data_IF_641456796187
#
_entry.id   IF_641456796187
#
_cell.length_a   1.000
_cell.length_b   1.000
_cell.length_c   1.000
_cell.angle_alpha   90.00
_cell.angle_beta   90.00
_cell.angle_gamma   90.00
#
_symmetry.space_group_name_H-M   'P 1'
#
loop_
_entity.id
_entity.type
_entity.pdbx_description
1 polymer ?
#
# COMPACT_ATOMS: atom_id res chain seq x y z
N UNK A 1 -29.79 14.67 0.21
CA UNK A 1 -28.87 15.31 0.89
C UNK A 1 -27.75 14.30 0.48
N UNK A 2 -26.59 14.54 -0.46
CA UNK A 2 -25.69 13.85 -0.42
C UNK A 2 -24.54 13.49 1.03
N UNK A 3 -24.69 12.00 1.61
CA UNK A 3 -23.78 11.66 2.75
C UNK A 3 -22.78 11.91 2.59
N UNK A 4 -22.10 12.87 3.50
CA UNK A 4 -20.89 12.97 3.71
C UNK A 4 -20.23 11.79 4.16
N UNK A 5 -19.61 10.99 3.51
CA UNK A 5 -18.81 9.78 3.59
C UNK A 5 -17.58 10.28 4.62
N UNK A 6 -17.50 9.78 5.93
CA UNK A 6 -15.63 10.11 6.26
C UNK A 6 -14.63 9.57 5.83
N UNK A 7 -13.58 10.80 5.65
CA UNK A 7 -12.74 10.11 4.91
C UNK A 7 -11.90 8.91 5.35
N UNK A 8 -10.94 8.09 5.10
CA UNK A 8 -10.25 7.26 5.14
C UNK A 8 -9.23 7.77 5.87
N UNK A 9 -8.85 7.63 6.84
CA UNK A 9 -7.56 8.53 7.84
C UNK A 9 -7.39 7.41 8.76
N UNK A 10 -6.09 7.72 9.57
CA UNK A 10 -5.53 6.94 10.82
C UNK A 10 -5.94 7.51 11.88
N UNK A 11 -6.26 7.23 12.81
CA UNK A 11 -6.98 7.48 14.42
C UNK A 11 -6.45 7.01 15.58
N UNK A 12 -6.74 7.70 16.27
CA UNK A 12 -6.35 7.53 17.66
C UNK A 12 -6.84 6.00 18.20
N UNK A 13 -5.53 4.99 18.17
CA UNK A 13 -5.95 3.59 18.70
C UNK A 13 -5.76 2.57 17.17
N UNK A 14 -5.33 3.09 16.32
CA UNK A 14 -5.73 1.72 14.99
C UNK A 14 -4.05 1.32 15.22
N UNK A 15 -3.99 0.02 15.50
CA UNK A 15 -3.33 -1.10 15.41
C UNK A 15 -2.52 -0.55 14.16
N UNK A 16 -1.43 -1.13 13.62
CA UNK A 16 -0.71 -1.41 12.43
C UNK A 16 -1.43 -2.35 11.37
N UNK A 17 -2.09 -3.32 11.84
CA UNK A 17 -3.13 -4.05 11.55
C UNK A 17 -4.45 -3.49 10.68
N UNK A 18 -5.02 -2.55 11.42
CA UNK A 18 -6.21 -1.49 11.34
C UNK A 18 -5.64 -0.53 10.31
N UNK A 19 -4.49 -0.08 10.02
CA UNK A 19 -3.68 0.54 9.40
C UNK A 19 -3.70 0.19 7.51
N UNK A 20 -3.15 -1.05 8.08
CA UNK A 20 -3.17 -1.78 6.88
C UNK A 20 -3.93 -2.45 6.05
N UNK A 21 -5.27 -2.74 6.97
CA UNK A 21 -6.41 -3.00 6.16
C UNK A 21 -6.87 -1.62 5.68
N UNK A 22 -6.87 -0.29 6.11
CA UNK A 22 -7.08 0.55 5.65
C UNK A 22 -6.48 0.88 4.68
N UNK A 23 -5.40 1.12 4.35
CA UNK A 23 -4.51 1.36 2.66
C UNK A 23 -4.18 0.00 2.35
N UNK A 24 -3.68 -1.41 2.56
CA UNK A 24 -3.02 -2.15 2.05
C UNK A 24 -3.81 -2.76 0.81
N UNK A 25 -4.96 -2.65 0.49
CA UNK A 25 -5.90 -2.87 -1.02
C UNK A 25 -5.04 -2.22 -1.97
N UNK A 26 -5.30 -0.42 -1.47
CA UNK A 26 -4.90 0.21 -2.94
C UNK A 26 -3.63 -0.11 -2.71
N UNK A 27 -2.68 -0.35 -1.62
CA UNK A 27 -1.05 -0.88 -2.23
C UNK A 27 -0.68 -2.04 -3.28
N UNK A 28 -1.36 -2.95 -2.65
CA UNK A 28 -1.14 -4.03 -3.34
C UNK A 28 -2.03 -3.14 -5.16
N UNK A 29 -3.16 -2.66 -5.21
CA UNK A 29 -3.56 -2.69 -6.37
C UNK A 29 -2.47 -1.36 -7.01
N UNK A 30 -2.12 -0.74 -6.60
CA UNK A 30 -1.02 0.45 -7.14
C UNK A 30 0.73 -0.65 -7.46
N UNK A 31 0.76 -1.40 -6.81
CA UNK A 31 2.30 -2.15 -6.69
C UNK A 31 1.78 -3.10 -7.88
N UNK A 32 0.79 -3.58 -8.31
CA UNK A 32 0.50 -4.18 -9.20
C UNK A 32 0.12 -3.41 -11.28
N UNK A 33 0.08 -1.97 -10.98
CA UNK A 33 0.23 -1.30 -11.80
C UNK A 33 1.51 -0.61 -12.13
N UNK A 34 2.56 -0.54 -11.24
CA UNK A 34 4.04 -0.64 -11.30
C UNK A 34 4.35 -1.83 -11.59
N UNK A 35 3.71 -3.14 -11.48
CA UNK A 35 4.68 -4.24 -11.96
C UNK A 35 4.17 -4.64 -13.75
N UNK A 36 2.91 -4.12 -13.88
CA UNK A 36 2.67 -4.23 -15.35
C UNK A 36 3.22 -3.07 -16.21
N UNK A 37 3.69 -1.87 -15.83
CA UNK A 37 4.81 -1.01 -15.98
C UNK A 37 6.12 -1.65 -16.34
N UNK A 38 6.27 -1.76 -15.11
CA UNK A 38 8.14 -2.48 -15.25
C UNK A 38 8.59 -3.83 -15.78
N UNK A 39 7.32 -4.39 -15.92
CA UNK A 39 7.23 -6.53 -16.29
C UNK A 39 8.27 -6.60 -15.43
N UNK A 40 9.44 -7.47 -15.73
CA UNK A 40 10.34 -8.48 -15.37
C UNK A 40 11.93 -7.84 -14.95
N UNK A 41 12.08 -6.19 -15.43
CA UNK A 41 12.75 -5.34 -15.40
C UNK A 41 13.42 -5.55 -14.38
N UNK A 42 14.52 -5.30 -13.50
CA UNK A 42 15.73 -5.19 -12.46
C UNK A 42 15.67 -3.93 -12.43
N UNK A 43 15.30 -3.04 -11.03
CA UNK A 43 15.57 -1.58 -10.84
C UNK A 43 16.92 -1.64 -10.53
N UNK A 44 17.69 -0.82 -11.19
CA UNK A 44 18.79 0.02 -10.95
C UNK A 44 18.75 1.22 -10.01
N UNK A 45 19.13 1.42 -9.02
CA UNK A 45 18.85 2.77 -7.72
C UNK A 45 19.99 3.23 -8.07
N UNK A 46 20.11 4.29 -8.14
CA UNK A 46 20.77 6.07 -8.16
C UNK A 46 20.65 6.44 -7.45
N UNK A 47 21.25 6.49 -6.11
CA UNK A 47 20.97 7.35 -5.20
C UNK A 47 21.44 8.63 -5.47
N UNK A 48 22.46 8.74 -5.68
CA UNK A 48 23.19 9.95 -6.26
C UNK A 48 21.99 11.46 -6.85
N UNK A 49 21.03 10.48 -8.22
CA UNK A 49 20.56 11.20 -8.18
C UNK A 49 18.78 10.73 -8.49
N UNK A 50 18.69 10.52 -6.96
CA UNK A 50 17.27 10.21 -6.40
C UNK A 50 16.48 9.46 -7.30
N UNK A 51 17.06 8.75 -8.19
CA UNK A 51 16.15 8.00 -9.32
C UNK A 51 16.52 6.30 -9.12
N UNK A 52 15.40 5.89 -9.35
CA UNK A 52 15.52 4.45 -10.06
C UNK A 52 15.75 3.84 -11.51
N UNK A 53 15.87 3.28 -11.99
CA UNK A 53 15.87 3.02 -13.16
C UNK A 53 15.68 1.91 -13.41
N UNK A 54 14.32 1.60 -14.53
CA UNK A 54 14.01 0.16 -15.34
C UNK A 54 14.31 0.46 -17.07
N UNK A 55 15.21 -0.25 -17.12
CA UNK A 55 16.27 -0.20 -18.63
C UNK A 55 15.88 1.89 -19.14
N UNK A 56 14.81 2.08 -19.80
CA UNK A 56 14.82 3.38 -19.99
C UNK A 56 14.05 4.02 -19.23
N UNK A 57 12.73 3.34 -18.43
CA UNK A 57 12.30 4.36 -17.69
C UNK A 57 13.13 4.83 -16.47
N UNK A 58 12.92 5.84 -15.85
CA UNK A 58 14.06 6.46 -14.57
C UNK A 58 12.44 7.05 -14.30
N UNK A 59 12.66 7.43 -12.61
CA UNK A 59 11.21 7.32 -11.89
C UNK A 59 11.99 7.82 -10.78
N UNK A 60 11.54 9.16 -9.85
CA UNK A 60 12.08 9.45 -8.79
C UNK A 60 11.41 8.87 -7.20
N UNK A 61 12.35 8.49 -6.36
CA UNK A 61 12.62 7.79 -5.15
C UNK A 61 12.76 8.52 -4.28
N UNK A 62 12.03 7.70 -3.06
CA UNK A 62 11.96 8.52 -1.55
C UNK A 62 12.80 6.95 -0.71
N UNK A 63 13.98 7.54 -0.43
CA UNK A 63 14.28 6.12 0.27
C UNK A 63 13.42 5.73 1.92
N UNK A 64 12.55 4.41 1.94
CA UNK A 64 12.16 4.52 3.51
C UNK A 64 12.49 3.66 4.49
N UNK A 65 13.46 2.85 4.20
CA UNK A 65 14.59 1.97 4.96
C UNK A 65 15.09 1.08 3.87
N UNK A 66 15.62 -0.01 5.10
CA UNK A 66 16.51 -1.51 4.82
C UNK A 66 15.74 -2.78 5.31
N UNK A 67 16.27 -3.68 4.74
CA UNK A 67 15.99 -4.82 5.46
C UNK A 67 17.50 -5.56 5.81
N UNK A 68 18.25 -5.96 6.47
CA UNK A 68 19.29 -6.26 6.64
C UNK A 68 18.65 -7.77 6.90
N UNK A 69 19.33 -8.78 5.98
CA UNK A 69 19.06 -10.00 5.85
C UNK A 69 19.57 -11.07 6.87
N UNK A 70 20.93 -10.75 7.35
CA UNK A 70 21.79 -11.70 8.65
C UNK A 70 21.42 -11.17 9.73
N UNK A 71 20.57 -9.60 9.90
CA UNK A 71 20.14 -9.35 11.27
C UNK A 71 18.44 -9.74 11.58
N UNK A 72 18.01 -10.35 10.38
CA UNK A 72 16.40 -9.68 10.17
C UNK A 72 15.81 -8.74 10.98
N UNK A 73 16.00 -7.32 10.65
CA UNK A 73 15.54 -6.40 10.93
C UNK A 73 15.37 -5.45 10.10
N UNK A 74 14.35 -4.71 9.96
CA UNK A 74 14.27 -3.84 9.33
C UNK A 74 14.64 -2.27 9.87
N UNK A 75 14.94 -1.69 8.78
CA UNK A 75 15.78 -0.21 9.87
C UNK A 75 15.05 1.33 8.86
N UNK A 76 14.28 2.24 9.34
CA UNK A 76 13.62 3.37 8.70
C UNK A 76 15.16 4.33 8.22
N UNK A 77 14.85 4.83 7.48
CA UNK A 77 16.11 5.56 6.58
C UNK A 77 15.67 6.76 7.34
N UNK A 78 14.78 7.83 8.14
CA UNK A 78 15.08 8.65 8.94
C UNK A 78 15.76 8.75 10.21
N UNK A 79 16.40 7.14 10.21
CA UNK A 79 17.20 7.27 11.43
C UNK A 79 18.73 6.81 10.66
N UNK A 80 19.00 7.63 9.54
CA UNK A 80 20.10 7.26 8.13
C UNK A 80 20.58 8.71 7.32
N UNK A 81 20.21 9.98 8.27
CA UNK A 81 20.08 11.46 7.53
C UNK A 81 21.58 11.71 6.79
N UNK A 82 22.42 11.29 7.94
CA UNK A 82 24.12 11.17 7.31
C UNK A 82 24.21 10.36 5.80
N UNK A 83 23.82 8.92 5.70
CA UNK A 83 23.94 8.29 4.65
C UNK A 83 22.99 8.89 3.43
N UNK A 84 21.61 8.97 3.74
CA UNK A 84 20.86 9.36 2.10
C UNK A 84 20.91 10.68 2.08
N UNK A 85 21.40 11.76 3.16
CA UNK A 85 20.58 13.03 2.74
C UNK A 85 18.78 13.45 3.34
N UNK A 86 18.59 14.64 3.61
CA UNK A 86 17.48 15.40 3.69
C UNK A 86 16.84 14.97 3.29
N UNK A 87 16.78 15.24 1.40
CA UNK A 87 15.45 15.30 0.35
C UNK A 87 15.02 13.57 0.44
N UNK A 88 15.89 12.76 0.22
CA UNK A 88 15.56 11.21 -0.05
C UNK A 88 14.95 10.64 1.25
N UNK A 89 15.21 11.02 2.70
CA UNK A 89 14.47 10.48 3.60
C UNK A 89 13.28 11.35 3.71
N UNK A 90 12.96 12.83 3.27
CA UNK A 90 11.37 13.34 3.82
C UNK A 90 10.48 12.44 3.65
N UNK A 91 10.00 11.80 3.06
CA UNK A 91 8.65 10.51 3.13
C UNK A 91 8.91 9.41 4.71
N UNK A 92 10.46 9.23 4.67
CA UNK A 92 10.47 8.28 5.95
C UNK A 92 10.24 9.10 7.25
N UNK A 93 10.30 10.61 7.15
CA UNK A 93 10.62 11.64 8.24
C UNK A 93 9.11 11.70 8.09
N UNK A 94 8.12 11.56 7.31
CA UNK A 94 6.26 11.91 7.48
C UNK A 94 5.86 10.58 7.84
N UNK A 95 6.31 9.76 7.65
CA UNK A 95 5.74 8.04 8.11
C UNK A 95 6.16 8.33 9.86
N UNK A 96 7.13 8.58 10.06
CA UNK A 96 7.69 8.75 11.64
C UNK A 96 6.60 9.46 12.09
N UNK A 97 6.38 10.91 11.92
CA UNK A 97 5.78 12.06 12.93
C UNK A 97 4.38 11.11 12.40
N UNK A 98 3.55 10.16 11.36
CA UNK A 98 2.20 9.80 11.84
C UNK A 98 2.06 8.50 12.75
N UNK A 99 3.71 8.10 12.91
CA UNK A 99 3.95 6.93 14.26
C UNK A 99 3.72 7.57 15.39
N UNK A 100 4.62 8.34 15.50
CA UNK A 100 4.42 9.53 17.01
C UNK A 100 3.50 10.03 17.38
N UNK A 101 2.69 10.15 16.56
CA UNK A 101 1.07 10.96 16.60
C UNK A 101 -0.05 9.94 17.25
N UNK A 102 -0.03 9.23 16.31
CA UNK A 102 -0.98 7.68 16.60
C UNK A 102 -0.49 6.66 17.45
N UNK A 103 0.68 6.81 17.88
CA UNK A 103 1.72 5.63 18.75
C UNK A 103 1.34 4.28 17.92
N UNK A 104 1.95 4.27 16.91
CA UNK A 104 2.07 3.32 15.62
C UNK A 104 3.42 2.71 15.86
N UNK A 105 4.22 1.71 16.66
CA UNK A 105 4.79 0.66 16.73
C UNK A 105 6.03 1.34 15.21
N UNK A 106 5.41 0.32 14.16
CA UNK A 106 5.87 -0.19 12.86
C UNK A 106 6.09 1.26 12.32
N UNK A 107 5.77 2.59 12.59
CA UNK A 107 6.03 3.73 12.12
C UNK A 107 7.40 4.53 12.75
N UNK A 108 7.13 4.50 14.34
CA UNK A 108 8.52 4.83 15.30
C UNK A 108 9.40 4.53 15.59
N UNK A 109 9.32 3.06 15.57
CA UNK A 109 10.78 2.31 15.99
C UNK A 109 11.73 2.42 15.10
N UNK A 110 12.96 3.15 15.10
CA UNK A 110 13.91 2.74 14.66
C UNK A 110 14.40 1.45 13.66
N UNK A 111 14.67 0.73 14.46
CA UNK A 111 14.71 -0.74 14.30
C UNK A 111 13.48 -1.32 14.38
N UNK A 112 13.40 -2.86 13.63
CA UNK A 112 11.82 -3.08 13.83
C UNK A 112 12.70 -4.98 13.49
N UNK A 113 12.73 -5.69 14.67
CA UNK A 113 13.12 -7.22 14.32
C UNK A 113 11.67 -8.12 13.44
N UNK A 114 12.32 -8.16 12.22
CA UNK A 114 11.10 -8.74 11.50
C UNK A 114 11.60 -9.69 10.48
N UNK A 115 10.51 -10.40 9.28
CA UNK A 115 10.97 -11.14 8.18
C UNK A 115 10.59 -9.74 7.35
N UNK A 116 11.62 -10.71 5.89
CA UNK A 116 11.65 -10.17 4.89
C UNK A 116 9.59 -9.38 4.52
N UNK A 117 9.19 -10.46 4.10
CA UNK A 117 7.93 -10.18 3.93
C UNK A 117 6.77 -9.41 4.63
N UNK A 118 7.46 -9.12 6.14
CA UNK A 118 6.69 -7.87 6.45
C UNK A 118 7.45 -6.60 6.69
N UNK A 119 8.39 -6.44 5.72
CA UNK A 119 9.45 -4.81 5.41
C UNK A 119 8.55 -4.89 4.00
N UNK A 120 8.02 -5.73 3.17
CA UNK A 120 7.14 -5.61 2.21
C UNK A 120 5.42 -4.66 2.55
N UNK A 121 5.09 -5.35 3.41
CA UNK A 121 3.65 -5.09 4.68
C UNK A 121 4.00 -3.55 4.89
N UNK A 122 5.39 -3.08 5.70
CA UNK A 122 5.79 -1.84 5.83
C UNK A 122 5.86 -0.90 5.07
N UNK A 123 6.53 -0.99 3.67
CA UNK A 123 6.65 -0.10 2.72
C UNK A 123 5.39 -0.26 1.98
N UNK A 124 4.69 -0.95 1.48
CA UNK A 124 3.48 -0.98 0.76
C UNK A 124 2.32 0.08 1.33
N UNK A 125 2.56 -0.15 2.40
CA UNK A 125 1.38 0.58 3.86
C UNK A 125 2.08 2.02 3.30
N UNK A 126 3.26 2.62 3.75
CA UNK A 126 3.76 3.68 4.16
C UNK A 126 4.10 4.14 2.35
N UNK A 127 3.82 3.80 1.61
CA UNK A 127 4.04 4.43 0.20
C UNK A 127 2.55 4.73 0.11
N UNK A 128 1.56 3.67 -0.07
CA UNK A 128 -0.09 4.49 0.37
C UNK A 128 -0.43 5.57 1.07
N UNK A 129 -0.04 5.76 2.04
CA UNK A 129 -0.23 6.67 2.79
C UNK A 129 0.52 7.77 2.63
N UNK A 130 1.30 8.30 2.11
CA UNK A 130 2.18 9.00 1.31
C UNK A 130 1.68 9.53 -0.16
N UNK A 131 1.10 8.24 -0.60
CA UNK A 131 0.15 8.76 -2.00
C UNK A 131 0.82 8.53 -2.93
N UNK A 132 2.16 7.69 -3.08
CA UNK A 132 2.91 7.16 -4.28
C UNK A 132 2.75 6.33 -5.10
N UNK A 133 2.90 5.95 -6.14
CA UNK A 133 2.34 4.82 -6.71
C UNK A 133 2.63 3.43 -6.96
N UNK A 134 3.86 3.24 -5.65
CA UNK A 134 4.20 2.22 -5.36
C UNK A 134 5.77 2.28 -4.86
N UNK A 135 6.21 0.88 -4.50
CA UNK A 135 7.44 0.48 -3.95
C UNK A 135 8.55 -0.49 -4.76
N UNK A 136 9.87 -0.31 -4.45
CA UNK A 136 10.16 -1.20 -5.13
C UNK A 136 11.64 -2.18 -4.09
N UNK A 137 11.94 -3.02 -4.04
CA UNK A 137 13.08 -3.48 -3.06
C UNK A 137 14.31 -3.54 -3.60
N UNK A 138 15.69 -2.97 -3.59
CA UNK A 138 16.97 -3.71 -4.34
C UNK A 138 17.89 -3.69 -3.86
N UNK A 139 18.03 -5.32 -3.87
CA UNK A 139 18.91 -6.30 -3.32
C UNK A 139 20.40 -5.90 -3.51
N UNK A 140 21.32 -5.44 -2.44
CA UNK A 140 22.86 -5.36 -2.78
C UNK A 140 23.40 -5.86 -1.35
N UNK A 141 24.12 -6.79 -1.80
CA UNK A 141 25.23 -7.21 -0.21
C UNK A 141 24.57 -7.61 0.49
N UNK A 142 23.53 -8.52 0.44
CA UNK A 142 22.83 -8.98 1.92
C UNK A 142 21.50 -7.70 2.76
N UNK A 143 21.81 -6.48 2.00
CA UNK A 143 20.82 -5.50 2.38
C UNK A 143 19.52 -5.41 1.16
N UNK A 144 18.57 -5.10 1.57
CA UNK A 144 17.18 -5.00 1.05
C UNK A 144 17.15 -3.45 1.07
N UNK A 145 17.34 -2.34 -0.03
CA UNK A 145 17.13 -1.03 0.46
C UNK A 145 15.81 -0.97 -0.13
N UNK A 146 14.45 0.00 0.51
CA UNK A 146 13.09 -0.12 -0.32
C UNK A 146 12.93 1.68 -0.49
N UNK A 147 12.67 1.35 -1.89
CA UNK A 147 12.12 2.91 -2.02
C UNK A 147 10.85 2.98 -2.38
N UNK A 148 9.77 4.24 -2.13
CA UNK A 148 9.23 4.80 -2.82
C UNK A 148 8.91 5.37 -3.66
N UNK A 149 8.11 5.14 -4.75
CA UNK A 149 8.04 5.63 -6.41
C UNK A 149 7.18 6.47 -6.62
N UNK A 150 7.36 7.81 -6.74
CA UNK A 150 6.27 8.80 -7.14
C UNK A 150 6.67 8.79 -8.94
N UNK A 151 5.66 8.66 -9.86
CA UNK A 151 5.46 8.25 -11.46
C UNK A 151 4.21 8.89 -11.74
N UNK A 152 4.53 9.82 -12.53
CA UNK A 152 2.69 9.93 -14.04
C UNK A 152 3.07 9.06 -14.79
N UNK A 153 4.25 8.40 -15.04
CA UNK A 153 4.25 7.01 -15.94
C UNK A 153 3.26 5.57 -15.51
N UNK A 154 2.97 5.38 -14.07
CA UNK A 154 2.53 4.30 -13.78
C UNK A 154 0.94 4.93 -13.52
N UNK A 155 -0.05 4.16 -14.80
CA UNK A 155 -1.48 4.39 -14.68
C UNK A 155 -2.16 3.68 -13.98
N UNK A 156 -3.06 4.12 -13.41
CA UNK A 156 -4.23 3.66 -12.56
C UNK A 156 -4.74 2.84 -13.25
N UNK A 157 -5.42 1.49 -13.53
CA UNK A 157 -6.39 0.53 -13.86
C UNK A 157 -7.75 0.73 -12.66
N UNK A 158 -8.49 1.08 -13.74
CA UNK A 158 -10.05 1.31 -12.83
C UNK A 158 -11.32 0.26 -13.24
N UNK A 159 -10.75 -0.94 -13.94
CA UNK A 159 -11.46 -2.25 -13.61
C UNK A 159 -12.30 -2.92 -12.67
N UNK A 160 -13.62 -3.47 -13.02
CA UNK A 160 -14.19 -4.10 -12.07
C UNK A 160 -13.48 -5.42 -11.31
N UNK A 161 -13.08 -5.61 -12.80
CA UNK A 161 -12.49 -7.04 -12.44
C UNK A 161 -11.08 -6.84 -11.81
N UNK A 162 -10.41 -5.85 -11.72
CA UNK A 162 -9.11 -5.30 -10.95
C UNK A 162 -9.28 -5.35 -9.61
N UNK A 163 -10.67 -4.25 -9.38
CA UNK A 163 -10.78 -3.92 -8.31
C UNK A 163 -11.21 -5.55 -7.40
N UNK A 164 -12.00 -6.00 -7.97
CA UNK A 164 -12.49 -7.16 -7.27
C UNK A 164 -10.90 -7.84 -7.29
N UNK A 165 -10.47 -8.42 -7.82
CA UNK A 165 -8.92 -9.67 -7.79
C UNK A 165 -8.30 -9.29 -7.07
N UNK A 166 -7.82 -7.70 -6.85
CA UNK A 166 -7.01 -7.28 -6.10
C UNK A 166 -7.48 -7.03 -4.15
N UNK A 167 -8.77 -6.65 -3.87
CA UNK A 167 -9.16 -7.49 -3.14
C UNK A 167 -9.16 -9.08 -2.48
N UNK A 168 -9.89 -9.58 -3.24
CA UNK A 168 -9.69 -10.93 -3.13
C UNK A 168 -8.77 -11.65 -2.54
N UNK A 169 -7.33 -11.07 -3.25
CA UNK A 169 -5.67 -11.36 -3.19
C UNK A 169 -5.35 -10.98 -1.89
N UNK A 170 -5.99 -9.48 -1.64
CA UNK A 170 -5.03 -9.06 -0.40
C UNK A 170 -5.80 -9.79 0.54
N UNK A 171 -7.59 -9.55 1.01
CA UNK A 171 -7.67 -10.10 2.10
C UNK A 171 -7.45 -11.55 2.04
N UNK A 172 -7.33 -12.59 1.07
CA UNK A 172 -6.41 -13.91 1.02
C UNK A 172 -5.25 -14.06 1.58
N UNK A 173 -4.18 -12.88 1.27
CA UNK A 173 -2.85 -12.95 1.66
C UNK A 173 -2.77 -12.72 2.69
N UNK A 174 -3.06 -11.47 3.36
CA UNK A 174 -2.89 -10.78 4.27
C UNK A 174 -3.89 -10.54 5.35
N UNK A 175 -3.00 -10.38 6.90
CA UNK A 175 -3.92 -10.40 8.38
C UNK A 175 -4.64 -9.27 8.41
N UNK A 176 -5.46 -9.22 8.02
CA UNK A 176 -6.59 -7.97 7.93
C UNK A 176 -7.90 -7.99 8.30
N UNK A 177 -8.60 -7.02 8.57
CA UNK A 177 -10.05 -6.80 8.84
C UNK A 177 -10.81 -6.49 7.23
N UNK A 178 -11.04 -7.69 6.53
CA UNK A 178 -11.87 -7.21 5.30
C UNK A 178 -12.69 -6.13 5.33
N UNK A 179 -13.70 -6.43 6.00
CA UNK A 179 -14.72 -4.96 5.88
C UNK A 179 -14.02 -3.75 6.26
N UNK A 180 -13.19 -3.34 7.09
CA UNK A 180 -11.91 -2.29 6.83
C UNK A 180 -11.33 -2.06 5.79
N UNK A 181 -10.38 -3.08 4.79
CA UNK A 181 -10.36 -3.19 3.95
C UNK A 181 -11.02 -3.17 2.78
N UNK A 182 -12.15 -3.84 2.43
CA UNK A 182 -13.47 -3.19 1.29
C UNK A 182 -13.83 -1.59 0.75
N UNK A 183 -13.89 -1.35 2.59
CA UNK A 183 -14.84 -0.12 2.58
C UNK A 183 -13.53 1.36 2.14
N UNK A 184 -12.51 0.76 2.75
CA UNK A 184 -11.71 1.89 2.73
C UNK A 184 -11.14 1.53 0.75
N UNK A 185 -10.33 0.69 0.54
CA UNK A 185 -10.25 0.47 -0.42
C UNK A 185 -11.25 1.22 -2.02
N UNK A 186 -12.45 1.03 -1.03
CA UNK A 186 -13.64 1.35 -2.10
C UNK A 186 -13.90 2.84 -2.27
N UNK A 187 -13.63 3.82 -0.93
CA UNK A 187 -13.45 5.25 -1.04
C UNK A 187 -11.84 5.72 -0.90
N UNK A 188 -11.04 5.30 -0.96
CA UNK A 188 -9.74 5.61 -1.32
C UNK A 188 -9.25 5.56 -3.42
N UNK A 189 -10.33 4.61 -4.03
CA UNK A 189 -10.64 5.11 -5.24
C UNK A 189 -11.72 5.87 -5.90
N UNK A 190 -12.13 6.46 -4.94
CA UNK A 190 -13.21 7.43 -5.09
C UNK A 190 -14.52 6.78 -5.63
N UNK A 191 -14.79 5.31 -5.32
CA UNK A 191 -15.79 4.65 -5.71
C UNK A 191 -16.70 5.04 -4.45
N UNK A 192 -18.08 4.87 -4.95
CA UNK A 192 -19.37 4.84 -3.95
C UNK A 192 -19.41 3.65 -3.09
N UNK A 193 -19.48 3.76 -1.64
CA UNK A 193 -19.60 2.90 -1.26
C UNK A 193 -20.67 3.20 -0.32
N UNK A 194 -21.86 1.39 -0.30
CA UNK A 194 -22.83 1.15 0.50
C UNK A 194 -22.86 -0.30 1.20
N UNK A 195 -23.31 0.31 2.85
CA UNK A 195 -22.63 -1.02 3.80
C UNK A 195 -24.52 -1.38 3.49
N UNK A 196 -24.98 -2.70 3.79
CA UNK A 196 -25.82 -3.20 4.01
C UNK A 196 -25.70 -4.84 5.03
N UNK A 197 -26.74 -4.91 5.39
CA UNK A 197 -26.40 -6.27 6.12
C UNK A 197 -26.37 -7.63 6.07
N UNK A 198 -25.09 -7.64 6.54
CA UNK A 198 -24.04 -8.97 5.83
C UNK A 198 -23.25 -9.11 4.44
N UNK A 199 -23.69 -7.53 4.03
CA UNK A 199 -22.96 -7.77 2.59
C UNK A 199 -22.25 -6.23 2.93
N UNK A 200 -20.94 -5.79 1.80
CA UNK A 200 -20.95 -4.26 1.76
C UNK A 200 -20.74 -4.47 0.01
N UNK A 201 -21.11 -3.32 -1.08
CA UNK A 201 -21.24 -2.71 -1.60
C UNK A 201 -20.32 -1.56 -2.91
N UNK A 202 -19.34 -1.93 -3.61
CA UNK A 202 -18.46 -1.11 -4.23
C UNK A 202 -19.25 -0.40 -5.68
N UNK A 203 -19.57 0.76 -6.01
CA UNK A 203 -19.93 1.23 -6.99
C UNK A 203 -19.13 1.79 -7.89
N UNK A 204 -18.77 0.89 -9.21
CA UNK A 204 -17.84 1.31 -9.97
C UNK A 204 -18.05 1.60 -11.16
N UNK A 205 -18.53 2.75 -11.67
CA UNK A 205 -19.72 3.52 -12.86
C UNK A 205 -20.54 2.80 -12.62
N UNK A 206 -20.47 1.93 -14.16
CA UNK A 206 -22.38 1.47 -13.79
C UNK A 206 -22.05 -0.33 -12.85
N UNK A 207 -21.15 -0.60 -13.18
CA UNK A 207 -20.90 -1.92 -12.24
C UNK A 207 -20.67 -1.71 -10.54
N UNK A 208 -21.04 -3.19 -10.18
CA UNK A 208 -20.99 -3.27 -8.47
C UNK A 208 -19.83 -4.36 -8.43
N UNK A 209 -18.97 -4.30 -7.19
CA UNK A 209 -18.89 -5.19 -6.36
C UNK A 209 -19.45 -5.82 -5.26
N UNK A 210 -20.09 -6.89 -4.85
CA UNK A 210 -20.21 -6.96 -3.67
C UNK A 210 -19.26 -8.20 -2.96
N UNK A 211 -19.25 -7.65 -1.59
CA UNK A 211 -18.16 -8.39 -0.43
C UNK A 211 -19.37 -8.56 0.62
N UNK A 212 -20.00 -10.39 0.32
CA UNK A 212 -20.34 -10.83 1.59
C UNK A 212 -19.30 -11.45 2.69
N UNK A 213 -20.46 -11.22 3.99
CA UNK A 213 -19.00 -11.30 5.39
C UNK A 213 -20.12 -12.06 6.54
N UNK A 214 -19.57 -12.82 6.82
CA UNK A 214 -19.66 -13.61 8.23
C UNK A 214 -19.98 -12.63 9.83
N UNK A 215 -20.89 -12.71 10.58
CA UNK A 215 -20.93 -12.36 11.61
C UNK A 215 -19.80 -11.81 12.26
N UNK A 216 -18.38 -12.83 11.69
CA UNK A 216 -16.84 -12.45 12.62
C UNK A 216 -16.74 -11.65 11.60
N UNK A 217 -17.12 -11.01 10.74
CA UNK A 217 -16.51 -10.04 9.49
C UNK A 217 -15.12 -11.01 8.34
N UNK A 218 -15.56 -12.01 8.45
CA UNK A 218 -14.63 -13.10 7.42
C UNK A 218 -15.38 -12.93 5.87
N UNK A 219 -14.55 -13.00 5.00
CA UNK A 219 -15.40 -12.95 3.51
C UNK A 219 -15.82 -14.60 3.31
N UNK A 220 -17.27 -14.27 2.83
CA UNK A 220 -17.86 -15.60 2.01
C UNK A 220 -17.63 -15.58 0.60
N UNK A 221 -18.02 -14.46 0.10
CA UNK A 221 -18.33 -14.53 -1.47
C UNK A 221 -17.97 -13.56 -1.66
N UNK A 222 -17.82 -13.08 -2.78
CA UNK A 222 -17.02 -11.54 -4.08
C UNK A 222 -17.83 -11.76 -5.40
N UNK A 223 -18.91 -10.84 -5.36
CA UNK A 223 -19.55 -11.01 -6.37
C UNK A 223 -19.67 -9.53 -7.38
N UNK A 224 -19.20 -9.98 -8.66
CA UNK A 224 -19.75 -8.94 -10.08
C UNK A 224 -20.82 -8.79 -10.66
N UNK A 225 -21.48 -7.57 -10.78
CA UNK A 225 -22.66 -6.96 -11.28
C UNK A 225 -22.29 -5.85 -12.20
N UNK A 226 -23.22 -6.12 -13.47
CA UNK A 226 -22.45 -4.88 -14.17
C UNK A 226 -22.21 -5.45 -15.83
N UNK A 227 -22.10 -4.58 -16.98
CA UNK A 227 -21.77 -4.91 -18.27
C UNK A 227 -20.98 -6.12 -18.71
N UNK A 228 -20.85 -7.42 -18.50
CA UNK A 228 -20.06 -8.06 -19.29
C UNK A 228 -21.17 -9.47 -19.01
N UNK A 229 -21.97 -9.11 -20.20
CA UNK A 229 -22.57 -10.61 -21.47
C UNK A 229 -22.49 -9.78 -22.52
N UNK A 230 -21.01 -9.81 -23.44
CA UNK A 230 -20.80 -9.91 -24.60
C UNK A 230 -19.22 -9.96 -24.82
#
# INVERSE_FOLDING_TARGET
MKKIEKPVEIEDGDSFKVILSKYGALALDKQENLAELIGETIGDLDIENEVISFDDIKMPIHVLGFYSQDLNQWSWAWDCEEIFGNNLIASAVEIKKLGDKFDVPEFNSSLIKTDFNFCHTIAMTATTILGFDGYYAVSEDGLDIFVAIESDLVKENNDVKKFRDTFYTFQKNFNIFPKIAFESYTKLKGYGFKPQDGFYLAKIGESRVMAGFTERGNVTRILMFGEDEQ
#
